data_IF_541835410502
#
_entry.id   IF_541835410502
#
_cell.length_a   1.000
_cell.length_b   1.000
_cell.length_c   1.000
_cell.angle_alpha   90.00
_cell.angle_beta   90.00
_cell.angle_gamma   90.00
#
_symmetry.space_group_name_H-M   'P 1'
#
loop_
_entity.id
_entity.type
_entity.pdbx_description
1 polymer ?
#
# COMPACT_ATOMS: atom_id res chain seq x y z
N UNK A 1 -38.44 37.63 -6.27
CA UNK A 1 -39.16 37.98 -7.43
C UNK A 1 -40.79 37.98 -7.47
N UNK A 2 -41.12 37.01 -6.55
CA UNK A 2 -42.89 36.96 -6.27
C UNK A 2 -43.18 38.23 -5.28
N UNK A 3 -42.60 38.72 -4.49
CA UNK A 3 -42.49 39.99 -3.54
C UNK A 3 -42.65 41.25 -4.57
N UNK A 4 -41.55 41.38 -5.25
CA UNK A 4 -41.50 42.41 -5.90
C UNK A 4 -43.18 42.49 -6.99
N UNK A 5 -43.48 41.24 -7.75
CA UNK A 5 -44.26 41.37 -8.15
C UNK A 5 -45.71 41.50 -7.77
N UNK A 6 -45.92 41.18 -6.65
CA UNK A 6 -47.57 41.82 -6.19
C UNK A 6 -47.24 43.01 -5.57
N UNK A 7 -46.12 43.77 -5.15
CA UNK A 7 -45.86 45.19 -5.19
C UNK A 7 -46.41 46.01 -6.62
N UNK A 8 -45.70 45.53 -6.94
CA UNK A 8 -45.73 45.70 -8.94
C UNK A 8 -47.10 45.74 -9.25
N UNK A 9 -48.01 44.91 -9.18
CA UNK A 9 -48.95 44.26 -9.38
C UNK A 9 -50.43 45.35 -8.87
N UNK A 10 -49.95 45.19 -6.94
CA UNK A 10 -50.64 46.14 -6.24
C UNK A 10 -50.77 47.82 -6.59
N UNK A 11 -49.30 48.46 -7.00
CA UNK A 11 -49.33 50.02 -7.37
C UNK A 11 -49.77 50.60 -8.66
N UNK A 12 -50.07 49.15 -9.72
CA UNK A 12 -50.81 49.32 -11.09
C UNK A 12 -52.63 49.53 -10.60
N UNK A 13 -53.20 49.67 -9.68
CA UNK A 13 -54.35 49.42 -9.79
C UNK A 13 -55.42 50.49 -9.31
N UNK A 14 -54.87 51.83 -10.00
CA UNK A 14 -56.20 53.16 -10.00
C UNK A 14 -57.16 53.00 -10.80
N UNK A 15 -58.06 52.42 -10.85
CA UNK A 15 -59.61 53.16 -11.72
C UNK A 15 -60.08 52.35 -12.80
N UNK A 16 -60.18 51.04 -12.87
CA UNK A 16 -60.72 50.20 -13.58
C UNK A 16 -62.42 49.97 -13.45
N UNK A 17 -62.72 50.22 -12.10
CA UNK A 17 -63.93 49.68 -11.62
C UNK A 17 -64.91 50.79 -12.18
N UNK A 18 -65.10 52.15 -11.73
CA UNK A 18 -66.21 52.76 -12.20
C UNK A 18 -65.88 53.65 -13.39
N UNK A 19 -66.93 53.29 -14.23
CA UNK A 19 -67.59 54.75 -15.15
C UNK A 19 -68.00 53.84 -16.35
N UNK A 20 -69.24 53.00 -15.43
CA UNK A 20 -70.44 53.11 -16.00
C UNK A 20 -71.26 54.41 -16.07
N UNK A 21 -71.86 54.77 -17.25
CA UNK A 21 -72.86 56.07 -17.05
C UNK A 21 -72.14 57.51 -17.62
N UNK A 22 -72.28 57.68 -18.55
CA UNK A 22 -71.83 59.06 -19.03
C UNK A 22 -71.27 59.32 -20.24
N UNK A 23 -72.09 59.51 -21.33
CA UNK A 23 -72.10 59.94 -22.59
C UNK A 23 -72.09 60.75 -23.13
N UNK A 24 -70.92 61.28 -24.02
CA UNK A 24 -70.29 62.58 -24.08
C UNK A 24 -68.71 63.34 -24.61
N UNK A 25 -68.37 62.63 -25.53
CA UNK A 25 -67.00 62.26 -25.96
C UNK A 25 -66.17 61.28 -25.90
N UNK A 26 -66.92 60.17 -27.39
CA UNK A 26 -66.51 58.79 -26.91
C UNK A 26 -65.30 58.46 -28.00
N UNK A 27 -64.29 59.63 -28.76
CA UNK A 27 -63.37 58.89 -29.72
C UNK A 27 -62.15 59.15 -28.81
N UNK A 28 -61.88 60.05 -28.21
CA UNK A 28 -60.22 60.37 -27.68
C UNK A 28 -60.07 59.50 -26.43
N UNK A 29 -60.72 59.22 -25.77
CA UNK A 29 -60.57 58.53 -24.45
C UNK A 29 -60.26 56.93 -24.75
N UNK A 30 -61.11 56.64 -25.78
CA UNK A 30 -61.37 55.45 -26.03
C UNK A 30 -59.90 54.84 -27.04
N UNK A 31 -59.34 55.35 -27.57
CA UNK A 31 -57.99 55.47 -28.24
C UNK A 31 -56.92 55.69 -27.41
N UNK A 32 -56.94 56.19 -26.10
CA UNK A 32 -55.77 56.53 -25.23
C UNK A 32 -55.58 55.27 -24.55
N UNK A 33 -57.30 54.81 -24.05
CA UNK A 33 -57.08 53.32 -22.90
C UNK A 33 -56.75 52.55 -23.70
N UNK A 34 -57.14 52.02 -25.19
CA UNK A 34 -56.61 50.80 -25.57
C UNK A 34 -55.08 51.26 -25.92
N UNK A 35 -54.45 52.26 -26.23
CA UNK A 35 -53.10 52.53 -26.08
C UNK A 35 -52.47 52.10 -25.29
N UNK A 36 -53.12 52.61 -23.81
CA UNK A 36 -51.91 52.69 -22.38
C UNK A 36 -52.58 50.68 -22.56
N UNK A 37 -53.08 50.14 -22.61
CA UNK A 37 -53.51 49.18 -22.43
C UNK A 37 -52.26 47.91 -23.30
N UNK A 38 -52.32 48.45 -24.67
CA UNK A 38 -51.67 47.68 -25.22
C UNK A 38 -50.04 48.27 -25.01
N UNK A 39 -49.61 49.40 -24.46
CA UNK A 39 -48.02 49.13 -24.43
C UNK A 39 -47.83 48.66 -22.68
N UNK A 40 -48.60 48.51 -21.77
CA UNK A 40 -48.98 48.21 -20.30
C UNK A 40 -48.50 46.45 -20.69
N UNK A 41 -49.29 46.01 -21.50
CA UNK A 41 -49.19 44.13 -22.02
C UNK A 41 -47.88 44.09 -22.49
N UNK A 42 -47.78 44.75 -23.51
CA UNK A 42 -46.31 44.32 -24.06
C UNK A 42 -44.97 44.64 -23.16
N UNK A 43 -45.02 45.69 -22.01
CA UNK A 43 -43.88 45.70 -21.63
C UNK A 43 -43.70 44.21 -20.62
N UNK A 44 -45.21 43.89 -20.31
CA UNK A 44 -45.10 42.75 -19.51
C UNK A 44 -44.47 41.02 -20.79
N UNK A 45 -44.85 41.22 -21.63
CA UNK A 45 -44.66 39.82 -22.53
C UNK A 45 -43.10 40.42 -22.71
N UNK A 46 -42.24 41.18 -22.85
CA UNK A 46 -41.10 41.49 -23.14
C UNK A 46 -40.42 40.96 -21.49
N UNK A 47 -40.59 41.46 -20.75
CA UNK A 47 -40.33 41.30 -19.26
C UNK A 47 -40.10 39.65 -19.07
N UNK A 48 -40.92 39.46 -18.97
CA UNK A 48 -41.47 37.54 -18.86
C UNK A 48 -40.53 36.60 -19.91
N UNK A 49 -40.66 37.18 -21.23
CA UNK A 49 -39.71 36.53 -22.28
C UNK A 49 -38.47 37.08 -22.51
N UNK A 50 -37.62 37.71 -21.48
CA UNK A 50 -36.60 38.50 -20.81
C UNK A 50 -36.08 37.28 -20.13
N UNK A 51 -37.04 37.02 -18.78
CA UNK A 51 -36.67 36.35 -18.02
C UNK A 51 -36.70 34.93 -17.98
N UNK A 52 -37.67 34.20 -19.36
CA UNK A 52 -37.65 32.81 -19.68
C UNK A 52 -36.20 32.80 -20.62
N UNK A 53 -35.38 33.68 -21.09
CA UNK A 53 -34.35 33.15 -22.02
C UNK A 53 -33.21 33.42 -21.63
N UNK A 54 -33.05 34.16 -20.00
CA UNK A 54 -31.85 34.03 -19.08
C UNK A 54 -31.90 32.49 -18.61
N UNK A 55 -30.78 31.46 -19.12
CA UNK A 55 -30.83 30.08 -18.49
C UNK A 55 -29.68 30.13 -17.44
N UNK A 56 -29.94 29.93 -16.09
CA UNK A 56 -28.69 29.96 -14.77
C UNK A 56 -29.02 28.90 -14.49
N UNK A 57 -27.68 27.76 -14.91
CA UNK A 57 -27.54 26.33 -14.31
C UNK A 57 -27.49 26.29 -13.19
N UNK A 58 -27.95 25.59 -12.60
CA UNK A 58 -28.35 25.32 -10.78
C UNK A 58 -27.57 24.04 -10.32
N UNK A 59 -26.92 24.39 -8.75
CA UNK A 59 -26.25 23.77 -8.43
C UNK A 59 -27.09 21.97 -7.44
N UNK A 60 -27.79 22.41 -7.19
CA UNK A 60 -28.52 21.30 -6.19
C UNK A 60 -30.03 20.76 -7.12
N UNK A 61 -30.29 19.60 -6.68
CA UNK A 61 -32.02 19.27 -7.10
C UNK A 61 -33.06 20.14 -6.89
N UNK A 62 -33.07 20.06 -5.65
CA UNK A 62 -34.03 21.06 -4.97
C UNK A 62 -34.09 22.72 -5.62
N UNK A 63 -32.99 23.37 -6.05
CA UNK A 63 -33.10 24.84 -7.05
C UNK A 63 -33.90 24.35 -8.12
N UNK A 64 -33.09 23.45 -8.77
CA UNK A 64 -33.98 23.07 -10.34
C UNK A 64 -35.85 22.62 -9.91
N UNK A 65 -36.16 21.86 -9.23
CA UNK A 65 -37.19 21.44 -8.59
C UNK A 65 -37.80 22.85 -8.46
N UNK A 66 -37.15 23.39 -7.61
CA UNK A 66 -38.21 24.95 -7.10
C UNK A 66 -38.03 25.79 -8.21
N UNK A 67 -37.41 25.59 -9.85
CA UNK A 67 -37.51 26.76 -10.62
C UNK A 67 -38.59 25.84 -11.66
N UNK A 68 -38.77 24.45 -11.27
CA UNK A 68 -40.15 23.89 -12.05
C UNK A 68 -40.76 24.23 -11.14
N UNK A 69 -40.99 24.41 -10.14
CA UNK A 69 -42.55 24.63 -9.19
C UNK A 69 -42.67 25.92 -9.68
N UNK A 70 -42.08 27.30 -9.96
CA UNK A 70 -42.23 28.40 -10.25
C UNK A 70 -42.65 28.18 -11.65
N UNK A 71 -42.38 27.70 -12.37
CA UNK A 71 -42.50 28.30 -14.03
C UNK A 71 -43.83 27.14 -14.14
N UNK A 72 -44.62 25.91 -13.31
CA UNK A 72 -45.85 25.35 -12.99
C UNK A 72 -46.78 26.19 -12.69
N UNK A 73 -46.59 27.31 -11.23
CA UNK A 73 -47.45 28.45 -10.96
C UNK A 73 -47.33 29.49 -11.99
N UNK A 74 -46.47 29.73 -12.40
CA UNK A 74 -46.41 30.57 -13.65
C UNK A 74 -47.96 30.46 -14.96
N UNK A 75 -47.41 28.77 -15.69
CA UNK A 75 -48.61 28.66 -16.35
C UNK A 75 -49.80 28.12 -16.06
N UNK A 76 -50.25 27.55 -14.84
CA UNK A 76 -51.14 27.46 -14.11
C UNK A 76 -52.32 28.68 -13.92
N UNK A 77 -51.38 29.77 -13.26
CA UNK A 77 -51.61 30.63 -12.55
C UNK A 77 -51.68 32.31 -13.11
N UNK A 78 -50.64 32.70 -13.76
CA UNK A 78 -50.77 33.46 -14.36
C UNK A 78 -50.74 33.74 -15.86
N UNK A 79 -49.72 32.65 -16.98
CA UNK A 79 -50.66 32.90 -18.20
C UNK A 79 -51.96 32.63 -18.71
N UNK A 80 -52.67 32.14 -18.07
CA UNK A 80 -54.21 31.76 -18.64
C UNK A 80 -54.79 33.00 -18.64
N UNK A 81 -54.58 33.99 -17.67
CA UNK A 81 -55.12 35.30 -17.33
C UNK A 81 -54.38 36.48 -18.56
N UNK A 82 -53.20 36.51 -19.11
CA UNK A 82 -52.53 36.95 -20.02
C UNK A 82 -53.10 36.42 -21.53
N UNK A 83 -53.50 34.95 -21.54
CA UNK A 83 -53.94 34.71 -22.78
C UNK A 83 -55.49 35.22 -23.35
N UNK A 84 -56.15 35.24 -21.75
CA UNK A 84 -57.78 36.02 -21.90
C UNK A 84 -57.87 37.60 -22.39
N UNK A 85 -56.48 37.75 -21.53
CA UNK A 85 -56.26 39.55 -22.07
C UNK A 85 -55.92 39.66 -23.51
N UNK A 86 -54.91 38.42 -24.00
CA UNK A 86 -54.69 38.96 -25.60
C UNK A 86 -55.73 38.67 -26.60
N UNK A 87 -56.97 37.83 -26.23
CA UNK A 87 -58.35 37.54 -26.97
C UNK A 87 -59.27 38.38 -26.88
N UNK A 88 -59.31 39.44 -25.73
CA UNK A 88 -59.71 40.31 -25.34
C UNK A 88 -59.51 41.48 -26.17
N UNK A 89 -57.91 42.07 -26.26
CA UNK A 89 -57.39 43.25 -27.16
C UNK A 89 -57.96 42.79 -28.12
N UNK A 90 -57.77 41.60 -29.03
CA UNK A 90 -57.96 41.51 -30.44
C UNK A 90 -59.70 41.71 -30.55
N UNK A 91 -60.58 41.12 -29.66
CA UNK A 91 -61.73 41.27 -29.78
C UNK A 91 -62.29 43.10 -29.82
N UNK A 92 -61.78 44.13 -28.73
CA UNK A 92 -61.86 45.13 -28.93
C UNK A 92 -61.61 46.00 -29.72
N UNK A 93 -60.40 45.99 -30.90
CA UNK A 93 -60.23 45.87 -31.57
C UNK A 93 -60.93 45.90 -32.53
N UNK A 94 -61.22 44.48 -32.79
CA UNK A 94 -61.98 44.11 -33.76
C UNK A 94 -63.50 44.66 -34.08
N UNK A 95 -64.35 45.23 -32.55
CA UNK A 95 -65.02 45.81 -32.59
C UNK A 95 -64.76 46.86 -32.90
N UNK A 96 -63.61 47.94 -32.28
CA UNK A 96 -63.51 49.46 -32.76
C UNK A 96 -63.38 49.58 -34.35
N UNK A 97 -62.72 48.93 -35.07
CA UNK A 97 -62.62 48.63 -35.63
C UNK A 97 -63.59 48.88 -37.04
N UNK A 98 -64.52 47.88 -36.46
CA UNK A 98 -66.20 47.86 -37.15
C UNK A 98 -66.92 49.17 -36.79
N UNK A 99 -67.14 49.59 -35.33
CA UNK A 99 -67.81 50.93 -34.99
C UNK A 99 -67.33 52.18 -35.89
N UNK A 100 -65.68 52.48 -36.33
CA UNK A 100 -65.33 53.22 -37.11
C UNK A 100 -65.70 53.49 -38.33
N UNK A 101 -65.31 52.54 -39.26
CA UNK A 101 -66.25 52.17 -40.24
C UNK A 101 -67.64 52.35 -40.56
N UNK A 102 -68.62 52.13 -39.39
CA UNK A 102 -70.47 52.40 -39.16
C UNK A 102 -70.18 54.03 -39.18
N UNK A 103 -69.33 54.20 -38.66
CA UNK A 103 -69.49 55.80 -38.15
C UNK A 103 -68.73 56.82 -39.21
N UNK A 104 -68.38 56.17 -40.32
CA UNK A 104 -67.21 56.92 -41.47
C UNK A 104 -66.41 57.26 -40.96
N UNK A 105 -65.58 57.19 -40.05
CA UNK A 105 -64.34 57.57 -39.37
C UNK A 105 -63.28 56.46 -40.08
N UNK A 106 -61.75 57.47 -40.10
CA UNK A 106 -60.82 56.57 -40.62
C UNK A 106 -60.50 55.37 -39.00
N UNK A 107 -59.87 54.26 -39.67
CA UNK A 107 -59.43 53.16 -38.88
C UNK A 107 -58.70 53.88 -38.50
N UNK A 108 -58.70 52.99 -36.63
CA UNK A 108 -57.17 53.12 -36.13
C UNK A 108 -56.30 52.30 -36.21
N UNK A 109 -55.11 52.63 -36.37
CA UNK A 109 -54.11 52.02 -36.90
C UNK A 109 -52.70 52.15 -35.62
N UNK A 110 -52.90 51.48 -34.63
CA UNK A 110 -51.43 51.34 -33.89
C UNK A 110 -50.29 51.47 -34.65
N UNK A 111 -49.29 52.13 -33.78
CA UNK A 111 -47.82 52.14 -34.15
C UNK A 111 -47.32 50.30 -34.42
N UNK A 112 -46.46 50.40 -35.46
CA UNK A 112 -45.91 49.08 -36.15
C UNK A 112 -45.71 47.81 -35.28
N UNK A 113 -44.94 48.41 -34.04
CA UNK A 113 -44.86 46.91 -32.78
C UNK A 113 -45.85 46.90 -31.87
N UNK A 114 -47.00 47.51 -32.20
CA UNK A 114 -48.65 48.02 -31.16
C UNK A 114 -49.19 47.47 -31.88
N UNK A 115 -48.92 46.77 -33.35
CA UNK A 115 -49.91 45.98 -34.01
C UNK A 115 -50.61 44.66 -33.81
N UNK A 116 -51.60 44.13 -34.10
CA UNK A 116 -51.94 43.14 -33.31
C UNK A 116 -51.32 42.07 -33.78
N UNK A 117 -50.77 41.94 -35.36
CA UNK A 117 -50.10 40.60 -36.03
C UNK A 117 -48.72 40.72 -35.04
N UNK A 118 -48.07 42.09 -34.53
CA UNK A 118 -46.97 42.22 -33.94
C UNK A 118 -46.83 41.56 -32.58
N UNK A 119 -47.76 41.38 -31.71
CA UNK A 119 -48.80 41.38 -30.71
C UNK A 119 -48.81 39.51 -30.62
N UNK A 120 -49.28 39.16 -32.10
CA UNK A 120 -49.67 37.85 -32.25
C UNK A 120 -47.96 36.98 -32.48
N UNK A 121 -47.17 37.81 -33.12
CA UNK A 121 -45.81 37.22 -33.31
C UNK A 121 -45.11 36.91 -32.33
N UNK A 122 -44.95 38.03 -30.97
CA UNK A 122 -44.28 38.12 -30.46
C UNK A 122 -44.85 37.05 -29.20
N UNK A 123 -46.35 36.55 -29.08
CA UNK A 123 -46.84 35.89 -28.17
C UNK A 123 -46.27 34.25 -28.34
N UNK A 124 -46.34 34.33 -29.96
CA UNK A 124 -45.79 32.92 -30.21
C UNK A 124 -44.23 32.29 -30.32
N UNK A 125 -43.51 33.67 -30.39
CA UNK A 125 -42.04 33.91 -29.75
C UNK A 125 -41.95 33.09 -28.26
N UNK A 126 -42.99 33.59 -27.45
CA UNK A 126 -42.97 33.63 -25.98
C UNK A 126 -43.12 31.94 -26.04
N UNK A 127 -44.00 31.20 -26.38
CA UNK A 127 -44.57 30.38 -26.55
C UNK A 127 -43.53 28.83 -26.88
N UNK A 128 -43.09 29.28 -27.91
CA UNK A 128 -41.59 28.49 -28.31
C UNK A 128 -40.44 28.82 -27.28
N UNK A 129 -40.65 29.93 -26.42
CA UNK A 129 -39.40 30.21 -25.27
C UNK A 129 -39.86 29.40 -24.25
N UNK A 130 -41.11 29.59 -24.06
CA UNK A 130 -41.56 28.43 -22.59
C UNK A 130 -41.21 27.15 -23.01
N UNK A 131 -41.46 26.91 -24.46
CA UNK A 131 -41.06 25.03 -24.57
C UNK A 131 -39.62 24.63 -24.01
N UNK A 132 -38.80 25.38 -25.12
CA UNK A 132 -37.79 25.03 -24.44
C UNK A 132 -36.94 25.56 -23.31
N UNK A 133 -37.39 26.23 -22.40
CA UNK A 133 -37.25 26.46 -20.61
C UNK A 133 -37.77 25.40 -20.33
N UNK A 134 -38.98 24.93 -20.72
CA UNK A 134 -39.55 23.64 -20.27
C UNK A 134 -38.54 22.38 -20.62
N UNK A 135 -37.96 21.83 -22.03
CA UNK A 135 -37.06 21.24 -22.13
C UNK A 135 -35.60 21.53 -21.43
N UNK A 136 -34.82 22.84 -21.18
CA UNK A 136 -34.08 22.70 -20.72
C UNK A 136 -33.99 22.40 -19.04
N UNK A 137 -35.04 22.85 -18.49
CA UNK A 137 -35.30 22.73 -17.23
C UNK A 137 -35.95 21.12 -16.92
N UNK A 138 -35.43 20.28 -17.90
CA UNK A 138 -36.05 18.92 -17.96
C UNK A 138 -34.52 18.23 -17.92
N UNK A 139 -33.73 18.78 -19.13
CA UNK A 139 -32.01 18.10 -19.14
C UNK A 139 -31.51 18.82 -18.26
N UNK A 140 -32.19 19.77 -17.74
CA UNK A 140 -30.97 20.52 -16.32
C UNK A 140 -31.19 19.75 -14.73
N UNK A 141 -32.61 19.60 -14.63
CA UNK A 141 -32.58 18.44 -13.95
C UNK A 141 -31.83 16.84 -13.58
N UNK A 142 -32.32 16.55 -14.92
CA UNK A 142 -31.74 14.57 -15.19
C UNK A 142 -29.81 15.25 -14.66
N UNK A 143 -29.52 16.39 -16.16
CA UNK A 143 -28.01 16.52 -15.30
C UNK A 143 -27.94 16.44 -13.71
N UNK A 144 -27.94 17.48 -12.98
CA UNK A 144 -27.88 17.63 -11.54
C UNK A 144 -28.20 16.31 -11.28
N UNK A 145 -29.15 15.92 -11.34
CA UNK A 145 -29.42 14.23 -10.42
C UNK A 145 -28.17 13.41 -10.76
N UNK A 146 -27.91 13.33 -12.24
CA UNK A 146 -26.65 12.75 -12.75
C UNK A 146 -25.42 12.90 -12.14
N UNK A 147 -25.41 14.39 -12.01
CA UNK A 147 -24.04 14.66 -11.32
C UNK A 147 -23.65 13.90 -9.62
N UNK A 148 -25.29 14.30 -8.87
CA UNK A 148 -24.95 14.22 -7.83
C UNK A 148 -24.74 12.68 -7.50
N UNK A 149 -25.45 11.61 -8.22
CA UNK A 149 -25.20 10.06 -8.52
C UNK A 149 -23.67 9.68 -8.53
N UNK A 150 -23.58 10.49 -9.64
CA UNK A 150 -21.94 10.27 -9.58
C UNK A 150 -20.91 10.41 -8.64
N UNK A 151 -21.25 11.47 -8.39
CA UNK A 151 -20.30 12.50 -6.87
C UNK A 151 -20.33 11.24 -5.84
N UNK A 152 -21.81 10.70 -5.89
CA UNK A 152 -22.10 9.96 -4.53
C UNK A 152 -21.07 8.37 -5.07
N UNK A 153 -21.27 7.97 -6.07
CA UNK A 153 -20.61 6.75 -6.55
C UNK A 153 -18.94 6.62 -6.44
N UNK A 154 -18.74 8.08 -6.68
CA UNK A 154 -16.62 8.64 -7.14
C UNK A 154 -16.58 8.24 -5.90
N UNK A 155 -16.81 9.46 -4.26
CA UNK A 155 -16.70 9.08 -3.09
C UNK A 155 -16.85 7.65 -2.55
N UNK A 156 -17.85 6.93 -2.85
CA UNK A 156 -17.37 5.36 -2.19
C UNK A 156 -16.51 4.62 -2.63
N UNK A 157 -16.59 4.63 -4.11
CA UNK A 157 -15.37 4.06 -4.64
C UNK A 157 -13.99 4.15 -4.27
N UNK A 158 -13.56 5.76 -4.22
CA UNK A 158 -12.22 6.07 -3.30
C UNK A 158 -12.36 5.83 -2.39
N UNK A 159 -13.23 6.40 -1.12
CA UNK A 159 -13.21 5.67 0.34
C UNK A 159 -12.92 4.49 0.62
N UNK A 160 -13.04 3.52 -0.36
CA UNK A 160 -13.45 1.93 -0.12
C UNK A 160 -11.83 1.79 -1.05
N UNK A 161 -10.96 2.42 -1.60
CA UNK A 161 -10.02 2.18 -2.30
C UNK A 161 -8.72 2.49 -1.20
N UNK A 162 -8.88 4.07 -0.50
CA UNK A 162 -8.10 4.62 0.05
C UNK A 162 -7.79 3.60 1.29
N UNK A 163 -9.03 3.23 1.97
CA UNK A 163 -9.02 2.02 3.02
C UNK A 163 -8.18 0.73 2.88
N UNK A 164 -8.35 0.33 1.28
CA UNK A 164 -7.52 -0.65 1.37
C UNK A 164 -6.00 -0.57 1.24
N UNK A 165 -5.57 0.85 0.62
CA UNK A 165 -4.36 1.57 0.23
C UNK A 165 -3.88 1.51 1.15
N UNK A 166 -4.40 1.94 2.53
CA UNK A 166 -3.93 2.83 4.06
C UNK A 166 -2.95 1.61 4.37
N UNK A 167 -2.13 1.91 4.69
CA UNK A 167 -0.70 1.27 5.48
C UNK A 167 0.39 0.45 4.68
N UNK A 168 0.02 -0.12 3.20
CA UNK A 168 1.06 -0.66 2.26
C UNK A 168 1.98 0.04 2.17
N UNK A 169 1.91 1.15 1.39
CA UNK A 169 3.25 2.21 1.60
C UNK A 169 4.70 1.75 2.57
N UNK A 170 4.11 1.76 3.74
CA UNK A 170 4.66 1.47 5.01
C UNK A 170 4.89 -0.17 4.90
N UNK A 171 4.07 -0.94 4.67
CA UNK A 171 4.41 -1.78 4.79
C UNK A 171 5.22 -3.07 3.80
N UNK A 172 4.99 -1.92 2.54
CA UNK A 172 5.87 -2.40 1.81
C UNK A 172 7.60 -1.91 1.56
N UNK A 173 7.93 -0.54 2.21
CA UNK A 173 8.95 -0.20 2.49
C UNK A 173 9.51 -1.17 3.75
N UNK A 174 9.09 -1.68 4.36
CA UNK A 174 9.49 -1.96 5.86
C UNK A 174 10.90 -3.08 5.62
N UNK A 175 11.74 -3.15 6.67
CA UNK A 175 12.97 -3.60 6.76
C UNK A 175 12.74 -5.53 7.17
N UNK A 176 11.64 -5.99 7.11
CA UNK A 176 11.55 -7.31 8.11
C UNK A 176 12.52 -8.55 7.23
N UNK A 177 12.66 -8.36 5.92
CA UNK A 177 13.56 -9.18 5.29
C UNK A 177 15.09 -9.36 5.77
N UNK A 178 15.48 -8.49 6.36
CA UNK A 178 16.87 -8.42 6.93
C UNK A 178 17.26 -9.18 8.29
N UNK A 179 15.65 -9.65 8.58
CA UNK A 179 15.90 -10.41 10.19
C UNK A 179 15.04 -11.73 10.28
N UNK A 180 14.99 -12.49 8.67
CA UNK A 180 14.18 -13.48 8.58
C UNK A 180 15.50 -14.84 8.41
N UNK A 181 14.79 -15.81 8.51
CA UNK A 181 15.84 -16.73 8.10
C UNK A 181 15.50 -17.23 6.69
N UNK A 182 15.82 -17.79 5.89
CA UNK A 182 15.64 -19.04 4.54
C UNK A 182 14.30 -19.10 4.52
N UNK A 183 13.70 -20.19 5.29
CA UNK A 183 12.35 -20.41 5.06
C UNK A 183 11.08 -19.30 5.68
N UNK A 184 11.10 -18.53 6.36
CA UNK A 184 10.54 -17.35 7.17
C UNK A 184 10.69 -16.10 5.21
N UNK A 185 11.72 -16.20 5.18
CA UNK A 185 12.12 -14.81 3.49
C UNK A 185 11.32 -15.57 2.74
N UNK A 186 11.19 -17.27 2.26
CA UNK A 186 10.15 -17.52 1.72
C UNK A 186 8.81 -17.76 1.67
N UNK A 187 8.19 -17.42 2.88
CA UNK A 187 7.20 -17.32 3.10
C UNK A 187 6.86 -16.08 3.35
N UNK A 188 7.52 -15.10 3.26
CA UNK A 188 7.56 -13.30 3.29
C UNK A 188 7.07 -13.19 1.45
N UNK A 189 8.18 -13.94 0.88
CA UNK A 189 7.82 -14.01 -0.74
C UNK A 189 7.24 -14.21 -1.53
N UNK A 190 6.22 -15.48 -0.72
CA UNK A 190 5.21 -16.07 -0.74
C UNK A 190 3.29 -15.21 -0.86
N UNK A 191 3.85 -14.48 0.38
CA UNK A 191 2.84 -13.38 0.73
C UNK A 191 3.16 -12.48 -0.38
N UNK A 192 4.48 -11.65 -1.03
CA UNK A 192 4.23 -10.55 -1.58
C UNK A 192 3.54 -11.43 -3.14
N UNK A 193 3.67 -12.38 -3.63
CA UNK A 193 3.40 -12.78 -5.01
C UNK A 193 1.68 -12.53 -4.43
N UNK A 194 1.26 -12.68 -3.73
CA UNK A 194 -0.20 -13.00 -3.31
C UNK A 194 -0.25 -11.26 -3.51
N UNK A 195 0.16 -10.99 -3.09
CA UNK A 195 -0.05 -9.27 -3.01
C UNK A 195 -0.31 -8.33 -4.34
N UNK A 196 0.87 -8.95 -5.04
CA UNK A 196 1.20 -8.78 -6.49
C UNK A 196 -0.18 -9.05 -7.44
N UNK A 197 -0.67 -10.00 -7.13
CA UNK A 197 -1.94 -10.94 -7.98
C UNK A 197 -3.12 -9.82 -7.68
N UNK A 198 -2.72 -9.16 -5.71
CA UNK A 198 -4.29 -8.70 -5.45
C UNK A 198 -3.85 -7.57 -6.20
N UNK A 199 -2.82 -6.84 -6.09
CA UNK A 199 -2.91 -5.70 -6.85
C UNK A 199 -2.63 -5.44 -8.27
N UNK A 200 -2.38 -6.65 -8.88
CA UNK A 200 -3.30 -6.47 -10.32
C UNK A 200 -4.64 -6.50 -10.47
N UNK A 201 -5.22 -7.28 -9.92
CA UNK A 201 -6.51 -7.18 -9.52
C UNK A 201 -7.17 -5.94 -9.53
N UNK A 202 -6.17 -5.20 -8.88
CA UNK A 202 -6.98 -3.34 -8.41
C UNK A 202 -6.65 -2.78 -9.70
N UNK A 203 -5.98 -2.77 -10.72
CA UNK A 203 -5.67 -1.94 -11.64
C UNK A 203 -7.19 -1.27 -12.26
N UNK A 204 -8.37 -2.45 -12.80
CA UNK A 204 -9.15 -2.28 -13.55
C UNK A 204 -9.65 -1.04 -12.64
N UNK A 205 -9.76 -1.12 -10.98
CA UNK A 205 -10.23 -0.75 -10.31
C UNK A 205 -10.31 0.89 -10.11
N UNK A 206 -8.89 1.25 -9.81
CA UNK A 206 -8.67 2.59 -10.29
C UNK A 206 -8.97 3.24 -11.59
N UNK A 207 -8.82 2.24 -12.44
CA UNK A 207 -8.86 2.95 -13.76
C UNK A 207 -10.41 2.87 -14.16
N UNK A 208 -11.24 2.48 -13.74
CA UNK A 208 -12.81 3.00 -13.11
C UNK A 208 -12.58 4.50 -12.46
N UNK A 209 -12.31 4.39 -11.32
CA UNK A 209 -12.38 5.26 -10.70
C UNK A 209 -12.07 6.64 -11.44
N UNK A 210 -10.81 6.38 -12.38
CA UNK A 210 -10.18 7.82 -13.19
C UNK A 210 -11.63 8.47 -14.48
N UNK A 211 -12.14 6.78 -14.97
CA UNK A 211 -12.77 6.88 -15.56
C UNK A 211 -14.46 7.89 -15.26
N UNK A 212 -14.84 7.47 -14.09
CA UNK A 212 -15.54 8.34 -13.32
C UNK A 212 -15.14 9.80 -12.82
N UNK A 213 -14.26 10.17 -12.41
CA UNK A 213 -13.57 11.58 -12.46
C UNK A 213 -14.31 11.86 -14.18
N UNK A 214 -13.43 11.35 -15.14
CA UNK A 214 -13.57 11.95 -16.46
C UNK A 214 -14.75 12.35 -16.68
N UNK A 215 -15.70 11.48 -17.11
CA UNK A 215 -17.31 11.70 -16.87
C UNK A 215 -17.63 12.52 -16.06
N UNK A 216 -17.63 12.70 -14.63
CA UNK A 216 -18.15 13.78 -13.87
C UNK A 216 -17.17 15.09 -14.17
N UNK A 217 -16.08 15.16 -14.50
CA UNK A 217 -15.27 16.60 -15.12
C UNK A 217 -15.80 16.97 -16.66
N UNK A 218 -16.38 16.18 -17.42
CA UNK A 218 -17.00 16.32 -18.61
C UNK A 218 -18.29 16.92 -18.77
N UNK A 219 -19.37 16.67 -17.81
CA UNK A 219 -20.37 17.37 -17.17
C UNK A 219 -20.65 18.68 -16.45
N UNK A 220 -19.68 18.58 -15.58
CA UNK A 220 -18.59 19.72 -15.18
C UNK A 220 -18.29 20.62 -16.40
N UNK A 221 -17.74 20.73 -17.21
CA UNK A 221 -17.63 21.37 -18.01
C UNK A 221 -18.61 21.99 -19.21
N UNK A 222 -19.57 20.91 -19.59
CA UNK A 222 -20.52 20.70 -20.34
C UNK A 222 -21.12 22.57 -20.22
N UNK A 223 -21.83 22.39 -18.27
CA UNK A 223 -22.17 23.88 -18.00
C UNK A 223 -20.88 24.84 -18.01
N UNK A 224 -20.31 24.72 -18.15
CA UNK A 224 -19.31 26.19 -18.86
C UNK A 224 -19.78 26.27 -19.78
N UNK A 225 -19.47 25.99 -20.86
CA UNK A 225 -19.62 26.20 -22.49
C UNK A 225 -21.13 26.52 -22.98
N UNK A 226 -22.03 25.93 -22.24
CA UNK A 226 -23.73 26.83 -22.32
C UNK A 226 -23.94 27.75 -21.59
N UNK A 227 -22.75 28.18 -20.83
CA UNK A 227 -22.77 29.83 -20.46
C UNK A 227 -21.99 30.87 -21.03
N UNK A 228 -21.12 30.17 -22.05
CA UNK A 228 -20.28 31.18 -22.89
C UNK A 228 -20.70 32.77 -24.07
N UNK A 229 -22.49 32.08 -24.43
CA UNK A 229 -22.91 33.15 -25.22
C UNK A 229 -23.18 34.21 -24.39
N UNK A 230 -23.55 34.22 -22.88
CA UNK A 230 -23.99 35.11 -22.20
C UNK A 230 -23.33 35.39 -21.00
N UNK A 231 -22.34 35.07 -20.80
CA UNK A 231 -21.13 35.26 -20.22
C UNK A 231 -20.03 36.32 -20.02
N UNK A 232 -20.01 37.37 -21.52
CA UNK A 232 -19.45 38.14 -21.92
C UNK A 232 -19.67 39.25 -20.78
N UNK A 233 -21.17 39.38 -20.85
CA UNK A 233 -21.77 40.59 -19.64
C UNK A 233 -21.22 40.27 -18.16
N UNK A 234 -21.35 39.04 -17.52
CA UNK A 234 -20.97 38.83 -16.47
C UNK A 234 -19.71 38.15 -15.79
N UNK A 235 -18.57 37.78 -17.17
CA UNK A 235 -17.46 38.15 -17.06
C UNK A 235 -16.89 39.09 -16.86
N UNK A 236 -17.30 40.49 -17.05
CA UNK A 236 -16.86 41.84 -17.16
C UNK A 236 -17.60 41.78 -15.22
N UNK A 237 -18.22 41.72 -14.44
CA UNK A 237 -18.90 41.68 -13.54
C UNK A 237 -17.79 40.44 -12.94
N UNK A 238 -17.48 39.23 -13.24
CA UNK A 238 -16.75 38.34 -12.63
C UNK A 238 -14.97 38.86 -12.63
N UNK A 239 -14.90 39.41 -13.35
CA UNK A 239 -13.68 40.17 -13.10
C UNK A 239 -13.23 40.90 -12.68
N UNK A 240 -14.19 41.69 -11.76
CA UNK A 240 -14.14 42.99 -10.80
C UNK A 240 -14.59 41.98 -9.48
N UNK A 241 -15.13 40.96 -9.56
CA UNK A 241 -15.36 39.86 -8.24
C UNK A 241 -14.08 39.25 -7.93
N UNK A 242 -13.54 38.76 -9.10
CA UNK A 242 -12.33 38.04 -8.74
C UNK A 242 -10.74 39.08 -8.43
N UNK A 243 -10.96 40.32 -8.96
CA UNK A 243 -10.03 41.78 -8.29
C UNK A 243 -10.69 41.40 -7.11
N UNK A 244 -11.70 41.87 -6.41
CA UNK A 244 -12.51 41.41 -5.11
C UNK A 244 -11.81 40.09 -4.15
N UNK A 245 -12.00 39.43 -4.59
CA UNK A 245 -10.66 37.64 -4.31
C UNK A 245 -9.57 37.92 -3.86
N UNK A 246 -8.89 38.58 -4.96
CA UNK A 246 -7.42 38.35 -5.16
C UNK A 246 -6.96 39.99 -3.73
N UNK A 247 -7.79 40.42 -4.05
CA UNK A 247 -7.88 41.41 -2.49
C UNK A 247 -7.85 41.40 -1.04
N UNK A 248 -9.44 39.78 -1.20
CA UNK A 248 -9.33 39.60 -0.23
C UNK A 248 -8.65 38.06 0.03
N UNK A 249 -7.75 37.53 -0.52
CA UNK A 249 -7.35 36.24 -0.45
C UNK A 249 -8.47 35.10 -0.51
N UNK A 250 -9.34 35.00 -1.04
CA UNK A 250 -10.14 33.68 -0.99
C UNK A 250 -10.32 33.25 -2.06
N UNK A 251 -9.23 31.77 -1.78
CA UNK A 251 -9.15 31.15 -2.55
C UNK A 251 -9.62 29.85 -2.16
N UNK A 252 -11.00 29.04 -3.02
CA UNK A 252 -11.29 28.09 -2.64
C UNK A 252 -12.94 27.70 -3.46
N UNK A 253 -13.34 28.82 -4.33
CA UNK A 253 -14.53 27.93 -5.28
C UNK A 253 -14.31 27.20 -5.88
N UNK A 254 -13.69 26.37 -6.12
CA UNK A 254 -12.99 25.58 -7.64
C UNK A 254 -13.22 23.68 -6.60
N UNK A 255 -12.63 23.42 -5.65
CA UNK A 255 -12.50 22.52 -4.84
C UNK A 255 -13.67 21.67 -4.51
N UNK A 256 -13.85 20.42 -5.34
CA UNK A 256 -14.61 19.82 -5.01
C UNK A 256 -15.24 19.55 -3.73
N UNK A 257 -16.53 20.03 -3.13
CA UNK A 257 -16.75 20.43 -1.43
C UNK A 257 -16.57 18.84 -0.73
N UNK A 258 -17.05 17.80 -1.27
CA UNK A 258 -17.10 16.64 -0.60
C UNK A 258 -15.85 15.61 -0.90
N UNK A 259 -14.56 15.61 -1.62
CA UNK A 259 -13.45 14.83 -1.35
C UNK A 259 -12.68 15.63 -1.18
N UNK A 260 -11.26 15.47 -0.50
CA UNK A 260 -10.13 16.08 -1.02
C UNK A 260 -9.11 15.58 -1.68
N UNK A 261 -9.46 14.62 -2.53
CA UNK A 261 -8.65 13.65 -3.71
C UNK A 261 -9.46 13.98 -4.46
N UNK A 262 -7.80 14.36 -5.39
CA UNK A 262 -7.94 14.92 -6.89
C UNK A 262 -7.49 13.60 -7.37
N UNK A 263 -8.02 13.30 -8.35
CA UNK A 263 -8.41 11.92 -9.82
C UNK A 263 -7.07 12.00 -10.22
N UNK A 264 -5.85 12.95 -10.12
CA UNK A 264 -4.94 12.54 -10.72
C UNK A 264 -3.78 12.20 -9.11
N UNK A 265 -4.17 12.93 -8.14
CA UNK A 265 -3.73 11.94 -6.88
C UNK A 265 -3.68 10.99 -6.79
N UNK A 266 -4.93 10.35 -7.01
CA UNK A 266 -5.42 8.56 -6.64
C UNK A 266 -4.28 7.99 -7.98
N UNK A 267 -4.22 8.21 -8.99
CA UNK A 267 -2.75 7.35 -10.30
C UNK A 267 -1.87 7.91 -10.07
N UNK A 268 -1.82 8.89 -8.68
CA UNK A 268 0.28 9.33 -8.81
C UNK A 268 -0.02 7.99 -7.45
N UNK A 269 -0.58 8.19 -6.39
CA UNK A 269 -0.67 6.73 -5.47
C UNK A 269 -0.78 6.10 -5.81
N UNK A 270 -1.46 5.45 -6.68
CA UNK A 270 -1.20 4.24 -7.49
C UNK A 270 0.17 3.74 -7.81
N UNK A 271 -0.15 4.78 -8.73
CA UNK A 271 2.09 4.61 -9.36
C UNK A 271 3.16 4.08 -8.04
N UNK A 272 2.84 4.80 -6.93
CA UNK A 272 4.11 4.99 -6.16
C UNK A 272 3.59 2.97 -5.45
N UNK A 273 2.54 2.63 -5.48
CA UNK A 273 2.22 1.42 -4.65
C UNK A 273 3.03 0.46 -6.07
N UNK A 274 2.56 0.74 -7.35
CA UNK A 274 3.43 -0.25 -7.88
C UNK A 274 4.62 -0.16 -7.86
N UNK A 275 5.39 0.78 -7.87
CA UNK A 275 6.76 0.82 -7.74
C UNK A 275 7.77 0.68 -6.81
N UNK A 276 6.65 0.74 -5.08
CA UNK A 276 7.20 0.18 -3.92
C UNK A 276 7.20 -1.49 -4.45
N UNK A 277 6.31 -2.31 -4.61
CA UNK A 277 5.79 -3.28 -4.85
C UNK A 277 7.26 -4.22 -5.94
N UNK A 278 7.23 -3.31 -6.66
CA UNK A 278 8.31 -4.08 -7.86
C UNK A 278 9.76 -4.21 -6.70
N UNK A 279 10.13 -2.74 -6.52
CA UNK A 279 11.29 -2.38 -5.62
C UNK A 279 11.07 -3.78 -4.57
N UNK A 280 10.65 -4.04 -4.27
CA UNK A 280 10.38 -4.92 -3.06
C UNK A 280 10.71 -6.20 -3.38
N UNK A 281 10.03 -6.81 -4.85
CA UNK A 281 10.26 -7.86 -5.52
C UNK A 281 11.77 -8.44 -5.28
N UNK A 282 12.55 -7.12 -6.27
CA UNK A 282 13.80 -6.85 -6.18
C UNK A 282 14.86 -7.21 -5.05
N UNK A 283 14.34 -6.30 -4.11
CA UNK A 283 14.95 -7.00 -2.84
C UNK A 283 14.89 -8.00 -1.69
N UNK A 284 13.75 -8.46 -1.63
CA UNK A 284 13.49 -9.64 -1.76
C UNK A 284 14.29 -10.90 -2.22
N UNK A 285 14.63 -10.87 -3.80
CA UNK A 285 15.50 -11.87 -4.56
C UNK A 285 16.36 -11.69 -3.75
N UNK A 286 16.66 -10.68 -3.48
CA UNK A 286 18.53 -10.33 -3.10
C UNK A 286 18.52 -10.94 -2.14
N UNK A 287 17.87 -10.36 -1.20
CA UNK A 287 17.71 -11.25 0.17
C UNK A 287 17.55 -12.92 0.07
N UNK A 288 17.19 -13.55 -0.82
CA UNK A 288 16.88 -14.79 -1.03
C UNK A 288 18.37 -15.51 -1.68
N UNK A 289 18.81 -15.20 -2.45
CA UNK A 289 20.33 -15.41 -2.90
C UNK A 289 21.16 -15.29 -2.04
N UNK A 290 21.15 -13.98 -0.87
CA UNK A 290 21.80 -13.83 0.24
C UNK A 290 21.90 -15.23 0.90
N UNK A 291 20.55 -15.46 1.49
CA UNK A 291 20.19 -16.29 3.06
C UNK A 291 20.99 -18.00 1.56
N UNK A 292 20.36 -18.33 0.41
CA UNK A 292 20.97 -19.41 0.41
C UNK A 292 22.16 -19.52 -0.02
N UNK A 293 23.08 -18.71 -0.13
CA UNK A 293 24.97 -18.83 -0.07
C UNK A 293 25.26 -18.85 1.63
N UNK A 294 24.36 -18.51 2.46
CA UNK A 294 24.49 -18.24 4.02
C UNK A 294 24.26 -19.59 4.39
N UNK A 295 23.17 -20.40 3.80
CA UNK A 295 22.74 -21.57 4.55
C UNK A 295 23.59 -22.63 3.55
N UNK A 296 24.35 -22.45 2.53
CA UNK A 296 24.98 -23.66 1.77
C UNK A 296 26.33 -23.59 2.59
N UNK A 297 26.88 -22.46 3.14
CA UNK A 297 28.47 -22.19 3.76
C UNK A 297 28.01 -23.12 5.17
N UNK A 298 26.97 -22.82 5.98
CA UNK A 298 26.53 -23.42 7.42
C UNK A 298 26.48 -25.01 7.08
N UNK A 299 25.74 -25.21 5.75
CA UNK A 299 25.91 -26.90 5.58
C UNK A 299 27.57 -27.36 5.30
N UNK A 300 27.91 -26.81 4.48
CA UNK A 300 29.64 -27.32 4.15
C UNK A 300 30.17 -27.21 5.32
N UNK A 301 30.00 -25.94 6.35
CA UNK A 301 30.90 -26.18 7.47
C UNK A 301 30.28 -27.39 8.33
N UNK A 302 29.06 -27.52 8.76
CA UNK A 302 28.91 -28.44 9.45
C UNK A 302 29.09 -30.10 9.17
N UNK A 303 28.94 -30.11 7.75
CA UNK A 303 29.25 -31.63 6.93
C UNK A 303 30.93 -31.75 7.80
N UNK A 304 31.52 -30.68 7.03
CA UNK A 304 32.95 -30.85 7.33
C UNK A 304 33.67 -30.89 8.62
N UNK A 305 33.05 -30.39 9.68
CA UNK A 305 33.27 -30.40 11.04
C UNK A 305 32.55 -31.81 11.64
N UNK A 306 31.61 -32.41 11.40
CA UNK A 306 31.15 -33.62 11.69
C UNK A 306 32.01 -34.98 11.24
N UNK A 307 32.57 -34.72 9.74
CA UNK A 307 33.37 -35.60 9.38
C UNK A 307 34.62 -35.44 10.22
N UNK A 308 35.24 -34.27 10.09
CA UNK A 308 36.77 -34.02 11.46
C UNK A 308 36.40 -34.55 12.59
N UNK A 309 35.26 -34.02 13.24
CA UNK A 309 35.53 -34.75 14.94
C UNK A 309 34.94 -35.99 15.06
N UNK A 310 34.38 -36.74 13.89
CA UNK A 310 34.30 -38.38 14.07
C UNK A 310 36.21 -38.64 14.15
N UNK A 311 36.82 -38.46 12.74
CA UNK A 311 37.83 -38.68 12.64
C UNK A 311 38.93 -38.71 13.33
N UNK A 312 39.03 -37.42 14.75
CA UNK A 312 39.55 -37.17 15.84
C UNK A 312 39.37 -38.20 16.65
N UNK A 313 37.81 -37.97 16.96
CA UNK A 313 37.47 -39.52 18.10
C UNK A 313 37.71 -40.59 18.35
N UNK A 314 37.86 -41.19 16.57
CA UNK A 314 38.73 -42.45 15.93
C UNK A 314 39.73 -42.31 16.39
N UNK A 315 40.98 -41.51 16.13
CA UNK A 315 42.57 -41.18 16.55
C UNK A 315 42.70 -41.01 18.13
N UNK A 316 41.87 -41.01 18.64
CA UNK A 316 42.00 -40.21 20.56
C UNK A 316 41.62 -41.65 20.87
N UNK A 317 40.27 -42.33 20.02
CA UNK A 317 40.71 -44.19 20.29
C UNK A 317 42.00 -44.83 20.39
N UNK A 318 42.35 -44.96 18.95
CA UNK A 318 43.30 -45.23 18.88
C UNK A 318 44.54 -45.59 19.69
N UNK A 319 44.50 -43.81 19.77
CA UNK A 319 45.78 -43.58 20.53
C UNK A 319 45.59 -44.28 22.21
N UNK A 320 44.47 -44.14 22.32
CA UNK A 320 44.35 -44.56 24.13
C UNK A 320 44.52 -46.15 23.91
N UNK A 321 43.92 -46.88 22.87
CA UNK A 321 44.14 -48.62 22.58
C UNK A 321 45.86 -48.71 22.53
N UNK A 322 46.46 -48.26 21.89
CA UNK A 322 47.81 -48.65 21.52
C UNK A 322 48.55 -48.05 23.02
N UNK A 323 48.32 -47.43 23.74
CA UNK A 323 48.81 -47.02 25.35
C UNK A 323 48.03 -48.38 26.14
N UNK A 324 47.07 -48.60 25.64
CA UNK A 324 46.51 -50.43 26.94
C UNK A 324 47.40 -51.19 26.47
N UNK A 325 46.99 -52.19 25.13
CA UNK A 325 47.38 -52.99 24.27
C UNK A 325 49.00 -52.87 24.08
N UNK A 326 49.56 -52.70 25.02
CA UNK A 326 51.12 -52.10 24.93
C UNK A 326 51.91 -54.30 24.40
N UNK A 327 51.20 -54.76 23.29
CA UNK A 327 52.30 -55.22 22.68
C UNK A 327 53.36 -55.12 21.90
N UNK A 328 54.92 -56.20 21.70
CA UNK A 328 55.69 -55.90 21.01
C UNK A 328 56.82 -54.84 21.99
N UNK A 329 57.84 -54.72 21.81
CA UNK A 329 59.12 -54.41 22.11
C UNK A 329 58.91 -52.85 22.28
N UNK A 330 59.54 -52.24 22.94
CA UNK A 330 59.07 -50.74 23.15
C UNK A 330 59.60 -49.68 21.79
N UNK A 331 60.47 -50.12 21.20
CA UNK A 331 61.38 -49.44 20.21
C UNK A 331 59.49 -49.55 19.05
N UNK A 332 59.52 -50.97 18.68
CA UNK A 332 58.32 -51.05 17.83
C UNK A 332 57.12 -50.17 18.37
N UNK A 333 57.06 -49.86 19.48
CA UNK A 333 55.55 -49.31 20.08
C UNK A 333 56.16 -47.24 19.38
N UNK A 334 57.09 -47.40 20.20
CA UNK A 334 58.00 -45.85 19.83
C UNK A 334 57.42 -45.90 18.44
N UNK A 335 58.11 -46.22 17.45
CA UNK A 335 58.43 -46.36 16.00
C UNK A 335 56.09 -46.19 15.37
N UNK A 336 55.44 -46.81 15.82
CA UNK A 336 53.97 -46.99 15.64
C UNK A 336 53.07 -46.11 16.11
N UNK A 337 53.73 -45.25 17.03
CA UNK A 337 53.71 -44.36 17.22
C UNK A 337 54.08 -42.46 16.21
N UNK A 338 55.11 -42.83 16.08
CA UNK A 338 56.02 -41.94 15.34
C UNK A 338 55.26 -41.57 13.47
N UNK A 339 54.94 -42.89 13.56
CA UNK A 339 54.30 -43.50 12.18
C UNK A 339 52.53 -42.63 12.58
N UNK A 340 51.81 -43.24 13.09
CA UNK A 340 50.60 -42.50 13.77
C UNK A 340 50.57 -41.31 13.37
N UNK A 341 51.56 -40.17 14.05
CA UNK A 341 52.27 -38.97 14.33
C UNK A 341 51.96 -37.75 12.39
N UNK A 342 52.71 -38.94 11.84
CA UNK A 342 53.17 -39.02 10.40
C UNK A 342 51.49 -38.53 9.82
N UNK A 343 50.89 -40.02 9.89
CA UNK A 343 49.69 -40.07 9.39
C UNK A 343 48.36 -39.47 9.68
N UNK A 344 48.54 -38.92 11.13
CA UNK A 344 47.47 -37.93 11.65
C UNK A 344 47.70 -36.50 10.79
N UNK A 345 48.92 -36.20 10.45
CA UNK A 345 50.01 -35.30 10.04
C UNK A 345 49.50 -35.22 8.83
N UNK A 346 49.18 -35.87 7.95
CA UNK A 346 48.50 -35.77 6.30
C UNK A 346 47.43 -35.50 6.53
N UNK A 347 46.71 -35.41 7.38
CA UNK A 347 44.75 -35.04 7.95
C UNK A 347 45.01 -33.51 7.75
N UNK A 348 45.91 -32.86 8.37
CA UNK A 348 46.33 -31.16 8.04
C UNK A 348 45.40 -30.49 7.31
N UNK A 349 45.33 -31.19 6.02
CA UNK A 349 44.26 -30.18 5.22
C UNK A 349 42.94 -30.40 5.59
N UNK A 350 42.42 -32.02 6.09
CA UNK A 350 40.85 -31.25 6.62
C UNK A 350 40.48 -30.07 7.32
N UNK A 351 41.67 -29.82 8.42
CA UNK A 351 41.78 -28.94 8.82
C UNK A 351 41.84 -27.45 8.07
N UNK A 352 42.44 -27.55 7.59
CA UNK A 352 43.06 -25.92 6.66
C UNK A 352 41.35 -25.91 5.90
N UNK A 353 41.14 -27.21 5.27
CA UNK A 353 39.89 -26.94 4.48
C UNK A 353 38.41 -26.57 5.57
N UNK A 354 38.68 -27.03 6.52
CA UNK A 354 37.82 -26.21 7.40
C UNK A 354 37.53 -25.09 8.02
N UNK A 355 38.76 -24.44 8.35
CA UNK A 355 39.49 -23.16 8.76
C UNK A 355 39.00 -22.42 7.51
N UNK A 356 38.84 -22.21 6.17
CA UNK A 356 38.63 -21.52 4.76
C UNK A 356 37.19 -21.48 4.51
N UNK A 357 36.70 -22.94 5.29
CA UNK A 357 35.09 -22.76 5.25
C UNK A 357 34.38 -21.94 6.77
N UNK A 358 35.66 -21.88 7.28
CA UNK A 358 34.91 -20.87 8.61
C UNK A 358 35.19 -19.35 8.01
N UNK A 359 36.24 -19.34 7.94
CA UNK A 359 36.87 -17.61 7.25
C UNK A 359 35.60 -16.92 5.80
N UNK A 360 35.11 -18.12 4.90
CA UNK A 360 34.22 -17.91 4.30
C UNK A 360 32.83 -17.39 4.63
N UNK A 361 32.00 -17.94 6.03
CA UNK A 361 31.24 -17.86 7.64
C UNK A 361 31.36 -16.41 7.63
N UNK A 362 32.79 -15.70 8.45
CA UNK A 362 32.51 -14.96 8.94
C UNK A 362 32.95 -13.57 7.95
N UNK A 363 33.39 -13.88 6.75
CA UNK A 363 33.38 -12.88 5.70
C UNK A 363 32.29 -12.44 5.46
N UNK A 364 30.81 -13.70 5.45
CA UNK A 364 29.51 -13.58 5.17
C UNK A 364 28.70 -13.29 6.44
N UNK A 365 29.41 -12.73 7.69
CA UNK A 365 28.76 -12.20 8.78
C UNK A 365 28.01 -13.25 9.30
N UNK A 366 28.23 -14.12 9.25
CA UNK A 366 27.27 -16.00 9.62
C UNK A 366 28.61 -16.24 10.51
N UNK A 367 27.57 -15.76 12.40
CA UNK A 367 28.23 -16.72 13.16
C UNK A 367 27.55 -17.74 13.80
N UNK A 368 26.12 -17.99 13.22
CA UNK A 368 25.35 -18.61 14.11
C UNK A 368 25.21 -20.00 13.12
N UNK A 369 25.25 -21.43 13.92
CA UNK A 369 25.17 -22.20 12.99
C UNK A 369 24.14 -23.36 13.85
N UNK A 370 22.77 -23.59 13.07
CA UNK A 370 21.75 -24.12 14.02
C UNK A 370 21.81 -25.73 13.84
N UNK A 371 23.03 -26.01 12.44
CA UNK A 371 22.87 -27.59 12.33
C UNK A 371 23.57 -28.53 13.61
N UNK A 372 25.26 -27.52 13.60
CA UNK A 372 25.81 -28.28 14.48
C UNK A 372 26.13 -27.30 16.00
N UNK A 373 26.84 -27.98 16.93
CA UNK A 373 27.50 -27.42 18.24
C UNK A 373 28.98 -27.48 18.27
N UNK A 374 29.57 -28.08 17.05
CA UNK A 374 30.82 -27.29 16.78
C UNK A 374 31.56 -26.48 16.69
N UNK A 375 31.94 -25.79 17.18
CA UNK A 375 32.58 -24.62 16.67
C UNK A 375 33.96 -24.47 16.63
N UNK A 376 34.47 -23.77 15.35
CA UNK A 376 35.76 -23.96 14.81
C UNK A 376 37.20 -23.67 16.02
N UNK A 377 36.61 -23.15 16.98
CA UNK A 377 37.65 -23.08 18.39
C UNK A 377 38.03 -24.31 18.91
N UNK A 378 36.73 -25.39 19.18
CA UNK A 378 36.69 -26.62 20.01
C UNK A 378 37.20 -27.41 19.08
N UNK A 379 37.05 -27.73 17.60
CA UNK A 379 37.92 -28.36 16.42
C UNK A 379 39.57 -28.14 16.48
N UNK A 380 39.99 -26.66 16.72
CA UNK A 380 40.82 -26.45 17.14
C UNK A 380 41.81 -27.02 17.64
N UNK A 381 41.32 -26.53 18.97
CA UNK A 381 42.04 -27.56 20.34
C UNK A 381 42.02 -28.85 20.47
N UNK A 382 40.68 -29.40 19.91
CA UNK A 382 41.10 -30.76 19.91
C UNK A 382 41.80 -31.63 19.12
N UNK A 383 42.12 -30.96 17.70
CA UNK A 383 43.14 -31.00 17.06
C UNK A 383 44.88 -31.49 17.52
N UNK A 384 44.76 -29.88 18.58
CA UNK A 384 46.27 -29.65 18.98
C UNK A 384 45.97 -30.36 20.50
N UNK A 385 45.49 -30.88 21.19
CA UNK A 385 45.16 -31.74 22.01
C UNK A 385 45.52 -33.18 21.76
N UNK A 386 45.30 -33.57 20.37
CA UNK A 386 45.54 -34.98 20.09
C UNK A 386 47.15 -35.21 19.69
N UNK A 387 47.93 -34.41 19.28
CA UNK A 387 49.28 -33.95 19.10
C UNK A 387 49.84 -33.50 20.16
N UNK A 388 49.42 -33.31 21.29
CA UNK A 388 49.76 -33.33 22.52
C UNK A 388 49.80 -34.29 23.26
N UNK A 389 48.92 -35.32 23.11
CA UNK A 389 48.52 -36.08 23.83
C UNK A 389 49.66 -37.75 23.20
N UNK A 390 49.54 -36.95 21.99
CA UNK A 390 50.65 -38.71 21.10
C UNK A 390 51.96 -37.70 21.30
N UNK A 391 52.09 -37.01 21.53
CA UNK A 391 53.85 -36.06 21.60
C UNK A 391 54.05 -36.49 23.54
N UNK A 392 53.26 -36.55 24.28
CA UNK A 392 53.28 -37.22 25.79
C UNK A 392 54.01 -38.72 25.51
N UNK A 393 52.57 -39.53 24.98
CA UNK A 393 53.10 -41.14 24.66
C UNK A 393 54.07 -41.48 23.89
N UNK A 394 54.72 -40.64 23.20
CA UNK A 394 56.00 -40.89 22.62
C UNK A 394 57.04 -40.88 23.49
N UNK A 395 56.77 -39.00 23.87
CA UNK A 395 58.07 -39.13 25.55
C UNK A 395 57.88 -40.38 26.55
N UNK A 396 57.01 -41.19 26.71
CA UNK A 396 56.85 -42.11 27.86
C UNK A 396 57.18 -43.11 27.60
N UNK A 397 57.08 -43.59 26.38
CA UNK A 397 57.52 -44.61 25.72
C UNK A 397 58.92 -44.64 25.50
N UNK A 398 59.81 -43.25 25.00
CA UNK A 398 61.40 -42.93 25.02
C UNK A 398 61.83 -42.86 26.51
N UNK A 399 61.52 -42.70 27.57
CA UNK A 399 61.47 -42.32 28.68
C UNK A 399 61.51 -44.07 29.60
N UNK A 400 60.94 -44.42 29.18
CA UNK A 400 60.89 -46.32 29.42
C UNK A 400 62.04 -46.98 29.02
N UNK A 401 62.30 -46.77 27.33
CA UNK A 401 63.13 -47.55 26.86
C UNK A 401 64.81 -46.95 27.70
N UNK A 402 65.25 -45.45 27.67
CA UNK A 402 66.36 -45.44 28.59
C UNK A 402 66.50 -45.87 30.29
N UNK A 403 65.12 -46.00 30.62
CA UNK A 403 65.30 -46.41 32.10
C UNK A 403 65.60 -48.04 32.21
N UNK A 404 65.16 -48.63 31.00
CA UNK A 404 65.33 -50.15 30.41
C UNK A 404 67.09 -50.05 30.51
N UNK A 405 67.12 -49.60 29.44
CA UNK A 405 68.84 -49.88 29.11
C UNK A 405 69.56 -49.41 30.39
N UNK A 406 69.28 -47.95 30.88
CA UNK A 406 70.15 -47.81 32.51
C UNK A 406 70.36 -49.11 33.18
N UNK A 407 68.89 -49.29 33.44
CA UNK A 407 69.16 -50.36 34.37
C UNK A 407 69.62 -52.21 33.65
N UNK A 408 70.01 -52.01 32.98
CA UNK A 408 70.46 -53.07 32.07
C UNK A 408 69.76 -53.98 31.96
N UNK A 409 68.40 -54.16 32.03
CA UNK A 409 66.95 -54.55 31.69
C UNK A 409 67.06 -56.03 30.43
N UNK A 410 66.67 -57.07 30.55
CA UNK A 410 66.87 -57.70 29.39
C UNK A 410 65.51 -57.69 28.55
N UNK A 411 65.64 -57.52 27.25
CA UNK A 411 64.37 -57.57 26.46
C UNK A 411 63.05 -58.44 27.19
N UNK A 412 63.53 -59.63 27.49
CA UNK A 412 62.77 -61.14 27.99
C UNK A 412 62.39 -60.46 29.48
N UNK A 413 63.43 -60.19 30.28
CA UNK A 413 62.98 -59.47 31.71
C UNK A 413 61.77 -58.54 31.83
N UNK A 414 61.95 -57.47 30.47
CA UNK A 414 60.88 -56.76 30.78
C UNK A 414 59.26 -56.77 29.97
N UNK A 415 59.29 -58.30 29.40
CA UNK A 415 58.43 -58.70 28.50
C UNK A 415 57.44 -59.65 29.76
N UNK A 416 58.31 -60.16 30.73
CA UNK A 416 57.63 -60.74 31.58
C UNK A 416 56.88 -59.75 32.79
N UNK A 417 57.35 -58.64 32.87
CA UNK A 417 57.27 -57.56 34.11
C UNK A 417 55.71 -57.14 33.22
N UNK A 418 55.99 -56.63 31.90
CA UNK A 418 54.73 -56.22 31.25
C UNK A 418 53.31 -57.13 31.36
N UNK A 419 54.00 -58.41 30.97
CA UNK A 419 52.84 -59.77 30.94
C UNK A 419 52.26 -59.48 32.16
N UNK A 420 52.61 -59.14 33.57
CA UNK A 420 52.48 -59.34 34.48
C UNK A 420 51.72 -58.32 34.84
N UNK A 421 52.50 -56.96 34.61
CA UNK A 421 51.54 -56.19 35.08
C UNK A 421 49.93 -55.66 34.58
N UNK A 422 50.04 -56.77 32.85
CA UNK A 422 48.67 -56.34 32.13
C UNK A 422 47.73 -57.16 32.60
N UNK A 423 48.36 -58.60 33.32
CA UNK A 423 47.74 -59.29 34.12
C UNK A 423 46.84 -58.72 35.32
N UNK A 424 47.46 -57.88 35.81
CA UNK A 424 47.01 -57.29 37.45
C UNK A 424 45.96 -56.07 37.15
N UNK A 425 47.04 -55.32 35.77
CA UNK A 425 45.53 -53.81 35.57
C UNK A 425 44.30 -54.20 34.97
N UNK A 426 43.70 -54.38 35.64
CA UNK A 426 42.29 -55.11 35.11
C UNK A 426 41.70 -54.15 34.72
N UNK A 427 41.52 -53.25 35.34
CA UNK A 427 40.55 -51.48 35.18
C UNK A 427 41.38 -50.79 33.62
N UNK A 428 42.99 -51.24 32.97
CA UNK A 428 43.59 -50.73 32.49
C UNK A 428 43.77 -49.03 32.65
N UNK A 429 44.14 -48.99 33.50
CA UNK A 429 44.58 -47.30 34.04
C UNK A 429 45.91 -46.89 33.87
N UNK A 430 47.10 -48.14 33.60
CA UNK A 430 48.04 -48.20 33.22
C UNK A 430 49.06 -47.58 35.13
N UNK A 431 48.43 -48.16 35.58
CA UNK A 431 48.95 -48.06 37.27
C UNK A 431 48.33 -48.99 37.97
N UNK A 432 48.75 -49.78 39.07
CA UNK A 432 48.39 -51.11 39.55
C UNK A 432 48.24 -50.27 41.05
N UNK A 433 47.03 -50.28 41.65
CA UNK A 433 46.27 -49.83 42.95
C UNK A 433 47.03 -50.31 43.87
N UNK A 434 47.22 -50.41 45.11
CA UNK A 434 47.78 -50.56 46.22
C UNK A 434 47.75 -52.63 46.70
N UNK A 435 46.49 -52.74 46.38
CA UNK A 435 45.91 -54.22 46.18
C UNK A 435 45.97 -54.74 45.27
N UNK A 436 46.24 -54.52 44.10
CA UNK A 436 46.50 -54.97 42.50
C UNK A 436 48.38 -55.60 42.35
N UNK A 437 48.88 -54.09 42.97
CA UNK A 437 50.59 -54.36 42.96
C UNK A 437 50.83 -55.08 43.99
N UNK A 438 50.15 -55.61 45.23
CA UNK A 438 50.67 -56.83 46.13
C UNK A 438 50.32 -57.82 45.74
N UNK A 439 49.51 -57.90 44.94
CA UNK A 439 49.03 -59.32 44.29
C UNK A 439 49.94 -59.41 42.86
N UNK A 440 50.68 -58.97 42.21
CA UNK A 440 51.69 -58.91 41.16
C UNK A 440 52.77 -59.07 41.69
N UNK A 441 53.37 -58.94 43.07
CA UNK A 441 54.65 -59.03 43.34
C UNK A 441 54.63 -60.15 44.04
N UNK A 442 53.70 -60.86 44.58
CA UNK A 442 53.35 -62.35 45.24
C UNK A 442 53.49 -63.22 44.14
N UNK A 443 52.55 -62.60 42.75
CA UNK A 443 52.73 -63.94 41.29
C UNK A 443 54.06 -63.84 41.11
N UNK A 444 54.69 -62.99 41.32
CA UNK A 444 56.45 -62.35 41.11
C UNK A 444 57.27 -63.41 41.90
N UNK A 445 56.83 -64.21 43.21
CA UNK A 445 57.57 -64.87 43.83
C UNK A 445 57.76 -64.34 45.54
N UNK A 446 57.76 -62.94 45.84
CA UNK A 446 57.75 -62.12 46.70
C UNK A 446 56.72 -62.20 47.86
N UNK A 447 57.19 -62.88 48.99
CA UNK A 447 55.94 -63.30 49.81
C UNK A 447 56.74 -62.10 51.22
N UNK A 448 55.45 -60.91 51.14
CA UNK A 448 55.32 -60.25 52.14
C UNK A 448 54.64 -61.25 53.69
N UNK A 449 55.63 -61.08 54.35
CA UNK A 449 54.91 -61.76 56.14
C UNK A 449 54.38 -60.45 56.39
N UNK A 450 53.17 -60.87 57.26
CA UNK A 450 52.71 -59.60 57.65
C UNK A 450 53.08 -59.39 59.37
N UNK A 451 54.23 -58.30 58.57
CA UNK A 451 55.16 -57.58 59.70
C UNK A 451 54.75 -56.11 59.56
N UNK A 452 53.86 -55.26 60.03
CA UNK A 452 54.08 -53.87 59.85
C UNK A 452 55.04 -52.89 59.62
N UNK A 453 56.43 -53.42 59.86
CA UNK A 453 57.35 -52.75 60.03
C UNK A 453 58.03 -53.01 58.72
N UNK A 454 58.19 -54.16 57.71
CA UNK A 454 58.78 -54.48 56.62
C UNK A 454 58.62 -53.25 55.40
N UNK A 455 57.65 -52.46 55.61
CA UNK A 455 57.58 -51.85 54.53
C UNK A 455 58.15 -50.70 54.11
N UNK A 456 59.26 -50.51 55.28
CA UNK A 456 60.25 -49.17 54.75
C UNK A 456 61.60 -49.71 54.40
N UNK A 457 62.13 -51.03 54.66
CA UNK A 457 63.35 -51.58 53.87
C UNK A 457 63.61 -51.65 52.47
N UNK A 458 62.41 -51.63 51.69
CA UNK A 458 62.03 -51.77 50.11
C UNK A 458 62.31 -50.78 49.43
N UNK A 459 62.75 -49.63 49.31
CA UNK A 459 62.19 -48.09 48.96
C UNK A 459 62.99 -47.22 49.59
N UNK A 460 64.56 -47.26 49.73
CA UNK A 460 65.50 -46.60 49.39
C UNK A 460 66.45 -46.93 47.94
#
# INVERSE_FOLDING_TARGET
MVQEFSHIWHASKPGVRRLGTGLGGGSTVGHLLVGLLIIYRLALLIFVFSVIKVRNPQQTVASVEHLQSESRVYRREEKPSKLQDKALLETTYNTLQTRLRLSKRPAYVPSVDKYISAIGARWDELEKADRTYEEWLLEELQRVRRVEYLIKKFEIRCSTHEAWAKGKPQALSGDAHLKCTLPELRALMKRHEAFQSELAANDDRVERIGALADELGSLIIMRKVGTEAECTSIAQCASEVQRLVQDNKLSGIMENPYTNIKPAELTERWAVIKDLAKKRSEILREEELRQVNNDKLRRQFTEKATEFDKWLQQQKSNLARNAMEARGSLEKQRDELKNMEVEIGKHKRMLDELEQCNQALEDAYVFDNLNTSLSMPTLRVAWEQLFTSLHHSVNVIENQILTRDSKGLTAEQMADLRTCFSHFDKNGTGRLEAPEFKACLVSLGHSFGDDPRGFVSVFQ
#
